data_IF_422191981500
#
_entry.id   IF_422191981500
#
_cell.length_a   1.000
_cell.length_b   1.000
_cell.length_c   1.000
_cell.angle_alpha   90.00
_cell.angle_beta   90.00
_cell.angle_gamma   90.00
#
_symmetry.space_group_name_H-M   'P 1'
#
loop_
_entity.id
_entity.type
_entity.pdbx_description
1 polymer ?
#
# COMPACT_ATOMS: atom_id res chain seq x y z
N UNK A 1 -29.86 -13.20 -19.52
CA UNK A 1 -28.83 -13.97 -20.39
C UNK A 1 -27.54 -13.13 -20.84
N UNK A 2 -26.49 -13.31 -19.94
CA UNK A 2 -24.90 -13.02 -20.33
C UNK A 2 -24.70 -11.01 -20.38
N UNK A 3 -25.31 -10.49 -20.96
CA UNK A 3 -25.72 -9.09 -21.12
C UNK A 3 -25.78 -8.72 -19.59
N UNK A 4 -26.57 -9.07 -19.43
CA UNK A 4 -27.68 -8.56 -17.70
C UNK A 4 -25.94 -8.77 -16.71
N UNK A 5 -25.62 -9.98 -16.52
CA UNK A 5 -24.40 -10.46 -15.73
C UNK A 5 -23.32 -9.71 -16.00
N UNK A 6 -22.77 -9.48 -17.36
CA UNK A 6 -22.22 -7.65 -17.91
C UNK A 6 -22.35 -6.95 -17.56
N UNK A 7 -23.38 -6.23 -17.65
CA UNK A 7 -23.49 -5.16 -16.88
C UNK A 7 -23.39 -5.03 -15.45
N UNK A 8 -23.86 -5.88 -15.02
CA UNK A 8 -23.66 -5.98 -13.44
C UNK A 8 -22.45 -5.86 -13.22
N UNK A 9 -21.81 -6.82 -13.44
CA UNK A 9 -20.15 -6.90 -12.93
C UNK A 9 -19.89 -5.49 -13.39
N UNK A 10 -19.84 -4.86 -14.75
CA UNK A 10 -19.64 -3.94 -14.82
C UNK A 10 -19.88 -2.23 -13.87
N UNK A 11 -21.05 -2.62 -13.16
CA UNK A 11 -21.53 -1.98 -12.61
C UNK A 11 -20.93 -1.93 -11.53
N UNK A 12 -20.85 -2.82 -10.54
CA UNK A 12 -20.07 -3.32 -9.38
C UNK A 12 -18.41 -2.92 -9.59
N UNK A 13 -17.95 -2.96 -10.78
CA UNK A 13 -16.46 -2.69 -11.01
C UNK A 13 -16.16 -1.12 -10.75
N UNK A 14 -17.14 -0.29 -11.47
CA UNK A 14 -17.89 1.00 -11.23
C UNK A 14 -17.67 1.63 -10.07
N UNK A 15 -18.44 0.80 -8.69
CA UNK A 15 -18.83 1.03 -8.11
C UNK A 15 -17.12 1.01 -6.83
N UNK A 16 -16.51 -0.08 -7.27
CA UNK A 16 -15.12 -0.29 -6.91
C UNK A 16 -14.11 0.52 -6.67
N UNK A 17 -14.39 0.98 -8.02
CA UNK A 17 -12.99 2.27 -8.03
C UNK A 17 -13.91 3.45 -7.58
N UNK A 18 -14.97 3.94 -7.15
CA UNK A 18 -15.53 5.30 -7.02
C UNK A 18 -15.30 5.09 -5.45
N UNK A 19 -15.37 3.95 -4.54
CA UNK A 19 -15.28 3.59 -3.24
C UNK A 19 -13.65 3.55 -3.16
N UNK A 20 -12.77 3.48 -3.98
CA UNK A 20 -11.00 3.76 -3.13
C UNK A 20 -11.01 5.27 -4.09
N UNK A 21 -11.64 5.92 -4.77
CA UNK A 21 -11.07 7.11 -5.05
C UNK A 21 -12.29 8.17 -4.07
N UNK A 22 -13.29 7.68 -3.00
CA UNK A 22 -13.58 8.63 -2.51
C UNK A 22 -12.33 8.25 -1.00
N UNK A 23 -12.20 7.16 -0.67
CA UNK A 23 -11.12 6.50 0.35
C UNK A 23 -9.99 7.97 -0.24
N UNK A 24 -9.26 7.60 -1.53
CA UNK A 24 -8.31 9.07 -1.49
C UNK A 24 -9.01 10.57 -1.39
N UNK A 25 -9.90 10.66 -1.07
CA UNK A 25 -10.36 12.28 -1.03
C UNK A 25 -10.62 12.28 0.23
N UNK A 26 -11.36 11.45 1.47
CA UNK A 26 -11.34 11.58 2.62
C UNK A 26 -10.03 10.94 3.28
N UNK A 27 -9.44 10.41 3.01
CA UNK A 27 -8.12 10.39 3.31
C UNK A 27 -7.04 11.66 3.13
N UNK A 28 -7.05 12.41 1.76
CA UNK A 28 -6.53 13.73 1.59
C UNK A 28 -7.21 14.98 2.67
N UNK A 29 -8.59 14.73 3.06
CA UNK A 29 -9.58 15.52 4.11
C UNK A 29 -9.36 15.07 5.50
N UNK A 30 -8.16 14.71 5.64
CA UNK A 30 -8.19 13.59 6.91
C UNK A 30 -9.06 13.21 7.80
N UNK A 31 -9.89 12.80 6.88
CA UNK A 31 -11.30 12.01 7.64
C UNK A 31 -11.02 10.71 7.68
N UNK A 32 -10.47 10.16 8.40
CA UNK A 32 -10.21 8.78 8.97
C UNK A 32 -11.17 7.99 8.91
N UNK A 33 -11.74 7.71 9.36
CA UNK A 33 -13.32 6.77 9.20
C UNK A 33 -13.94 6.69 8.11
N UNK A 34 -14.19 7.32 7.23
CA UNK A 34 -14.35 7.65 6.00
C UNK A 34 -13.97 7.13 4.73
N UNK A 35 -12.74 7.48 5.37
CA UNK A 35 -11.47 6.71 4.21
C UNK A 35 -11.36 5.25 4.49
N UNK A 36 -11.51 4.64 5.64
CA UNK A 36 -11.28 3.27 6.10
C UNK A 36 -12.51 3.03 5.81
N UNK A 37 -14.02 3.22 6.15
CA UNK A 37 -14.98 2.59 5.08
C UNK A 37 -15.07 2.49 3.71
N UNK A 38 -14.95 3.75 3.38
CA UNK A 38 -14.54 3.96 1.86
C UNK A 38 -13.98 2.86 1.15
N UNK A 39 -12.51 2.12 1.40
CA UNK A 39 -11.49 1.39 1.39
C UNK A 39 -11.82 0.28 1.93
N UNK A 40 -12.62 -0.47 2.99
CA UNK A 40 -12.77 -1.44 2.79
C UNK A 40 -14.17 -2.00 2.19
N UNK A 41 -15.35 -1.30 1.85
CA UNK A 41 -16.33 -1.72 0.60
C UNK A 41 -15.55 -2.03 -0.48
N UNK A 42 -14.46 -0.71 -1.33
CA UNK A 42 -13.83 -1.22 -2.27
C UNK A 42 -12.99 -2.69 -1.86
N UNK A 43 -12.41 -3.10 -1.03
CA UNK A 43 -11.54 -4.35 -1.01
C UNK A 43 -12.83 -5.20 -1.23
N UNK A 44 -14.04 -5.28 -0.52
CA UNK A 44 -14.85 -6.37 -0.41
C UNK A 44 -15.24 -6.67 -1.76
N UNK A 45 -15.54 -5.10 -2.34
CA UNK A 45 -15.79 -5.15 -3.65
C UNK A 45 -15.06 -5.98 -4.78
N UNK A 46 -14.17 -5.60 -4.72
CA UNK A 46 -12.44 -6.18 -5.26
C UNK A 46 -12.36 -7.61 -5.28
N UNK A 47 -12.42 -7.91 -3.59
CA UNK A 47 -12.52 -9.70 -4.02
C UNK A 47 -13.69 -10.27 -4.74
N UNK A 48 -14.75 -10.07 -4.33
CA UNK A 48 -15.61 -10.41 -4.83
C UNK A 48 -15.81 -10.73 -6.42
N UNK A 49 -15.19 -9.79 -7.01
CA UNK A 49 -14.53 -9.48 -8.63
C UNK A 49 -13.87 -10.20 -9.37
N UNK A 50 -12.24 -10.79 -8.17
CA UNK A 50 -11.17 -10.99 -8.73
C UNK A 50 -10.06 -9.93 -9.12
N UNK A 51 -10.46 -8.90 -8.72
CA UNK A 51 -10.05 -7.55 -9.24
C UNK A 51 -8.84 -7.50 -8.43
N UNK A 52 -7.64 -7.58 -8.97
CA UNK A 52 -6.31 -7.41 -7.85
C UNK A 52 -6.11 -5.96 -7.66
N UNK A 53 -6.28 -5.37 -8.92
CA UNK A 53 -5.90 -4.12 -9.04
C UNK A 53 -6.67 -3.27 -8.03
N UNK A 54 -7.61 -3.54 -8.08
CA UNK A 54 -8.57 -2.87 -7.02
C UNK A 54 -8.36 -3.02 -5.85
N UNK A 55 -7.88 -4.36 -5.55
CA UNK A 55 -7.78 -4.87 -3.99
C UNK A 55 -6.42 -4.39 -3.34
N UNK A 56 -5.45 -4.06 -4.21
CA UNK A 56 -4.28 -3.81 -4.03
C UNK A 56 -4.30 -2.29 -3.55
N UNK A 57 -4.82 -1.40 -4.41
CA UNK A 57 -5.23 0.30 -3.99
C UNK A 57 -6.12 0.46 -2.77
N UNK A 58 -7.01 -0.70 -2.70
CA UNK A 58 -8.01 -0.88 -1.46
C UNK A 58 -6.77 -1.11 0.16
N UNK A 59 -6.20 -1.67 0.05
CA UNK A 59 -5.27 -2.38 1.17
C UNK A 59 -4.14 -1.10 1.42
N UNK A 60 -3.64 -0.84 0.35
CA UNK A 60 -2.53 0.93 0.21
C UNK A 60 -3.12 1.60 1.06
N UNK A 61 -4.43 2.02 0.39
CA UNK A 61 -5.32 2.82 0.75
C UNK A 61 -5.46 2.54 2.82
N UNK A 62 -6.11 1.97 3.07
CA UNK A 62 -6.16 1.48 4.69
C UNK A 62 -4.80 1.71 5.27
N UNK A 63 -3.51 1.08 4.50
CA UNK A 63 -2.33 0.92 5.21
C UNK A 63 -1.97 2.86 5.40
N UNK A 64 -1.92 3.77 4.47
CA UNK A 64 -1.76 4.85 4.28
C UNK A 64 -2.65 5.86 5.51
N UNK A 65 -4.03 5.59 5.47
CA UNK A 65 -4.70 5.88 6.92
C UNK A 65 -4.36 5.52 7.43
N UNK A 66 -3.62 4.18 8.30
CA UNK A 66 -3.49 3.88 9.44
C UNK A 66 -1.76 4.88 9.51
N UNK A 67 -1.04 5.21 8.30
CA UNK A 67 0.32 5.90 8.91
C UNK A 67 -0.03 7.22 9.36
N UNK A 68 -1.44 7.99 8.31
CA UNK A 68 -1.41 8.99 8.80
C UNK A 68 -2.01 9.23 9.93
N UNK A 69 -2.65 8.22 10.65
CA UNK A 69 -3.17 8.34 12.23
C UNK A 69 -2.51 8.17 13.04
N UNK A 70 -0.85 7.75 12.89
CA UNK A 70 -0.41 6.74 13.63
C UNK A 70 -0.46 5.89 14.66
N UNK A 71 -1.65 5.10 13.85
CA UNK A 71 -2.53 3.29 14.07
C UNK A 71 -0.97 2.22 13.92
N UNK A 72 0.10 2.30 14.60
CA UNK A 72 0.83 1.69 14.03
C UNK A 72 0.68 0.41 14.08
N UNK A 73 0.32 -0.37 14.77
CA UNK A 73 -0.29 -1.88 14.65
C UNK A 73 -1.29 -1.84 13.25
N UNK A 74 -2.57 -1.18 13.48
CA UNK A 74 -3.17 -1.07 12.41
C UNK A 74 -2.45 -1.06 10.76
N UNK A 75 -1.55 -0.12 10.71
CA UNK A 75 -0.82 -0.03 9.52
C UNK A 75 0.37 -0.92 9.22
N UNK A 76 1.24 -1.59 10.51
CA UNK A 76 1.56 -2.70 10.11
C UNK A 76 1.15 -3.98 9.31
N UNK A 77 -0.22 -4.01 10.26
CA UNK A 77 -0.89 -5.28 9.50
C UNK A 77 -1.80 -5.06 8.41
N UNK A 78 -2.08 -3.76 7.68
CA UNK A 78 -2.56 -3.74 6.72
C UNK A 78 -1.06 -3.39 5.24
N UNK A 79 -0.21 -3.15 6.04
CA UNK A 79 0.94 -3.25 4.83
C UNK A 79 1.28 -4.93 4.85
N UNK A 80 1.37 -5.45 5.97
CA UNK A 80 1.64 -7.19 5.98
C UNK A 80 0.70 -7.70 4.72
N UNK A 81 -0.52 -7.60 4.98
CA UNK A 81 -1.64 -8.03 4.11
C UNK A 81 -1.37 -7.38 2.50
N UNK A 82 -0.74 -6.20 2.33
CA UNK A 82 -0.39 -5.77 0.93
C UNK A 82 0.51 -6.12 0.73
N UNK A 83 1.58 -6.25 1.46
CA UNK A 83 2.93 -6.65 0.38
C UNK A 83 2.90 -8.28 -0.09
N UNK A 84 2.04 -8.77 0.73
CA UNK A 84 1.47 -10.74 0.86
C UNK A 84 0.96 -10.91 -0.80
N UNK A 85 0.08 -9.68 -0.84
CA UNK A 85 -1.13 -9.64 -2.20
C UNK A 85 0.09 -9.39 -3.16
N UNK A 86 0.78 -8.48 -3.47
CA UNK A 86 1.85 -7.77 -4.12
C UNK A 86 3.16 -8.86 -4.30
N UNK A 87 3.33 -9.89 -3.79
CA UNK A 87 4.17 -10.98 -3.79
C UNK A 87 3.55 -12.27 -4.28
N UNK A 88 2.14 -12.77 -3.81
CA UNK A 88 0.92 -13.67 -4.66
C UNK A 88 1.38 -13.34 -6.14
N UNK A 89 1.25 -12.24 -6.63
CA UNK A 89 0.66 -11.59 -7.81
C UNK A 89 2.00 -11.13 -9.18
N UNK A 90 2.98 -11.87 -8.07
CA UNK A 90 4.65 -11.50 -8.79
C UNK A 90 5.07 -10.00 -9.30
N UNK A 91 4.08 -9.16 -8.39
CA UNK A 91 4.14 -7.45 -8.64
C UNK A 91 4.62 -7.38 -8.11
N UNK A 92 6.35 -6.88 -9.21
CA UNK A 92 7.43 -6.12 -8.55
C UNK A 92 7.28 -4.91 -7.60
N UNK A 93 6.84 -4.20 -8.69
CA UNK A 93 6.19 -2.36 -8.02
C UNK A 93 5.51 -2.37 -7.20
N UNK A 94 4.67 -2.67 -7.08
CA UNK A 94 3.94 -3.01 -5.90
C UNK A 94 4.47 -3.36 -4.22
N UNK A 95 5.59 -4.75 -4.81
CA UNK A 95 6.14 -5.08 -3.57
C UNK A 95 7.04 -4.21 -3.13
N UNK A 96 7.94 -3.13 -4.09
CA UNK A 96 8.88 -2.10 -3.85
C UNK A 96 8.20 -0.75 -3.05
N UNK A 97 6.76 -1.15 -3.24
CA UNK A 97 6.28 0.47 -2.50
C UNK A 97 5.77 0.28 -1.27
N UNK A 98 5.19 -1.63 -0.66
CA UNK A 98 4.99 -1.73 0.37
C UNK A 98 6.05 -2.02 1.05
N UNK A 99 7.24 -2.33 0.59
CA UNK A 99 8.83 -2.10 2.12
C UNK A 99 8.98 -0.67 1.80
N UNK A 100 9.14 0.31 1.25
CA UNK A 100 9.06 1.05 1.74
C UNK A 100 8.07 2.29 2.22
N UNK A 101 7.03 1.58 2.28
CA UNK A 101 6.24 2.23 3.14
C UNK A 101 6.26 1.75 5.10
N UNK A 102 6.80 0.08 4.74
CA UNK A 102 7.25 -0.48 6.05
C UNK A 102 8.43 0.58 6.64
N UNK A 103 9.18 0.40 5.72
CA UNK A 103 11.17 1.04 5.97
C UNK A 103 10.12 2.74 6.85
N UNK A 104 9.83 3.48 6.15
CA UNK A 104 9.19 4.43 6.65
C UNK A 104 8.41 4.34 7.73
N UNK A 105 8.08 3.76 7.92
CA UNK A 105 6.81 3.36 9.28
C UNK A 105 7.84 3.17 10.48
N UNK A 106 8.63 1.99 10.43
CA UNK A 106 9.56 1.61 11.48
C UNK A 106 10.67 3.02 11.67
N UNK A 107 11.48 3.55 10.46
CA UNK A 107 11.83 4.79 10.54
C UNK A 107 11.33 5.94 11.63
N UNK A 108 9.78 6.57 11.36
CA UNK A 108 9.14 7.40 12.06
C UNK A 108 8.60 6.90 13.47
N UNK A 109 8.64 6.01 13.60
CA UNK A 109 8.51 5.14 15.35
C UNK A 109 9.92 4.99 15.95
N UNK A 110 10.82 5.28 15.35
CA UNK A 110 12.05 5.58 15.77
C UNK A 110 12.77 3.55 15.77
N UNK A 111 11.75 3.05 15.16
CA UNK A 111 12.82 1.25 15.12
C UNK A 111 13.57 1.64 14.18
N UNK A 112 14.77 1.97 13.93
CA UNK A 112 15.23 2.17 13.12
C UNK A 112 16.64 0.89 12.55
N UNK A 113 16.46 -0.14 13.19
CA UNK A 113 17.23 -1.83 13.46
C UNK A 113 16.04 -2.30 11.49
N UNK A 114 14.45 -1.91 12.38
CA UNK A 114 13.52 -2.88 11.08
C UNK A 114 13.71 -1.75 10.15
N UNK A 115 13.38 -0.59 9.96
CA UNK A 115 13.29 0.53 9.14
C UNK A 115 15.07 0.07 8.13
N UNK A 116 15.61 -0.08 8.47
CA UNK A 116 17.05 -0.36 7.83
C UNK A 116 16.85 -1.73 6.71
N UNK A 117 16.23 -3.13 8.00
CA UNK A 117 16.35 -4.09 7.12
C UNK A 117 14.81 -3.86 5.93
N UNK A 118 13.87 -3.30 5.76
CA UNK A 118 13.02 -2.87 4.96
C UNK A 118 13.72 -2.03 3.82
N UNK A 119 14.35 -1.18 4.14
CA UNK A 119 15.03 -0.39 2.97
C UNK A 119 16.09 -1.48 2.41
N UNK A 120 16.92 -2.00 2.96
CA UNK A 120 17.63 -3.00 2.14
C UNK A 120 16.62 -3.85 1.23
N UNK A 121 15.84 -4.35 1.50
CA UNK A 121 14.62 -5.15 0.39
C UNK A 121 14.25 -4.10 -0.30
N UNK A 122 13.76 -3.10 -0.08
CA UNK A 122 13.46 -2.59 -1.17
C UNK A 122 14.58 -1.90 -2.19
N UNK A 123 15.69 -1.56 -1.87
CA UNK A 123 16.83 -0.96 -2.62
C UNK A 123 16.71 -2.93 -3.34
N UNK A 124 17.29 -3.72 -3.31
CA UNK A 124 17.10 -5.15 -3.97
C UNK A 124 15.88 -5.11 -4.96
N UNK A 125 14.71 -5.09 -4.59
CA UNK A 125 13.96 -4.67 -5.74
C UNK A 125 13.98 -3.79 -6.79
N UNK A 126 14.03 -2.38 -6.39
CA UNK A 126 14.69 -1.34 -7.18
C UNK A 126 15.91 -1.56 -7.92
N UNK A 127 16.74 -2.07 -8.12
CA UNK A 127 17.82 -2.81 -8.33
C UNK A 127 17.30 -3.86 -9.33
N UNK A 128 16.82 -5.05 -8.49
CA UNK A 128 15.76 -5.75 -9.68
C UNK A 128 15.25 -5.28 -10.78
N UNK A 129 14.33 -4.31 -10.50
CA UNK A 129 13.80 -3.66 -11.40
C UNK A 129 14.38 -2.60 -12.69
N UNK A 130 15.64 -2.47 -12.57
CA UNK A 130 16.70 -1.26 -12.78
C UNK A 130 15.60 0.05 -12.78
N UNK A 131 15.14 0.36 -11.90
CA UNK A 131 14.75 1.90 -11.47
C UNK A 131 15.63 2.51 -10.66
N UNK A 132 16.87 2.94 -11.39
CA UNK A 132 17.93 3.86 -11.17
C UNK A 132 17.56 4.69 -9.73
N UNK A 133 16.15 5.43 -10.10
CA UNK A 133 16.40 6.79 -9.55
C UNK A 133 15.96 6.13 -8.30
N UNK A 134 14.38 4.90 -7.79
CA UNK A 134 14.19 4.61 -6.72
C UNK A 134 15.36 4.10 -5.82
N UNK A 135 15.75 3.28 -6.53
CA UNK A 135 17.46 2.95 -5.50
C UNK A 135 18.28 4.13 -5.06
N UNK A 136 18.75 4.82 -5.75
CA UNK A 136 18.93 6.03 -5.24
C UNK A 136 18.64 6.83 -4.28
N UNK A 137 17.26 6.95 -4.38
CA UNK A 137 16.45 7.64 -3.29
C UNK A 137 16.41 6.67 -1.76
N UNK A 138 16.21 5.19 -2.27
CA UNK A 138 16.18 4.57 -1.05
C UNK A 138 17.40 4.72 -0.60
N UNK A 139 18.96 4.43 -1.42
CA UNK A 139 20.24 4.26 -0.62
C UNK A 139 20.31 5.84 0.59
N UNK A 140 20.22 7.04 -0.19
CA UNK A 140 20.06 8.23 0.46
C UNK A 140 19.18 8.08 1.65
N UNK A 141 17.87 7.63 1.76
CA UNK A 141 17.13 7.16 3.18
C UNK A 141 17.73 6.59 4.39
N UNK A 142 18.45 5.39 3.98
CA UNK A 142 19.10 4.17 4.51
C UNK A 142 20.18 5.03 5.11
N UNK A 143 20.95 6.05 3.95
CA UNK A 143 22.39 6.77 4.74
C UNK A 143 21.78 7.22 5.84
N UNK A 144 20.80 7.97 5.69
CA UNK A 144 20.37 9.03 6.95
C UNK A 144 20.38 8.26 8.34
N UNK A 145 20.02 6.87 8.09
CA UNK A 145 19.13 6.03 9.55
C UNK A 145 21.16 5.81 10.23
N UNK A 146 21.97 5.37 9.05
CA UNK A 146 23.08 4.95 9.69
C UNK A 146 23.50 6.09 10.23
N UNK A 147 23.40 7.49 9.72
CA UNK A 147 24.40 8.21 10.60
C UNK A 147 23.64 8.78 11.88
N UNK A 148 23.07 8.08 12.04
CA UNK A 148 21.94 8.82 13.18
C UNK A 148 22.23 7.70 14.61
N UNK A 149 22.28 5.97 13.98
CA UNK A 149 23.06 5.15 14.85
C UNK A 149 24.63 5.56 15.16
N UNK A 150 24.72 5.93 16.77
CA UNK A 150 26.30 6.07 16.86
C UNK A 150 26.91 4.23 17.08
#
# INVERSE_FOLDING_TARGET
>A
SALVLRRRSRDKLGETNIRNNLGDAYLAARQEEDALYSYRIAQILADKLDNVFNQIRAIKGIALTHIATGKNRQAVKALKEYLALAEKQNNRREELVALKLFAQLYQDTGNLLEARAFYEKAIAVAHALGDIQEETLLISDLAQIIYVTP
#
